data_IF_562514251424
#
_entry.id   IF_562514251424
#
_cell.length_a   1.000
_cell.length_b   1.000
_cell.length_c   1.000
_cell.angle_alpha   90.00
_cell.angle_beta   90.00
_cell.angle_gamma   90.00
#
_symmetry.space_group_name_H-M   'P 1'
#
loop_
_entity.id
_entity.type
_entity.pdbx_description
1 polymer ?
#
# COMPACT_ATOMS: atom_id res chain seq x y z
N UNK A 1 35.66 61.97 -62.34
CA UNK A 1 36.95 61.01 -61.82
C UNK A 1 36.33 61.19 -60.46
N UNK A 2 35.42 59.72 -60.08
CA UNK A 2 34.70 59.02 -58.92
C UNK A 2 35.34 57.88 -58.32
N UNK A 3 35.71 58.10 -57.51
CA UNK A 3 36.57 57.24 -56.38
C UNK A 3 35.15 56.62 -56.08
N UNK A 4 35.15 55.08 -56.34
CA UNK A 4 34.37 54.02 -55.73
C UNK A 4 35.20 53.17 -54.57
N UNK A 5 34.50 53.41 -53.10
CA UNK A 5 35.03 52.84 -52.37
C UNK A 5 34.32 51.40 -51.91
N UNK A 6 34.98 50.36 -52.06
CA UNK A 6 34.17 49.37 -51.75
C UNK A 6 34.36 49.13 -50.08
N UNK A 7 33.48 48.39 -49.57
CA UNK A 7 33.39 48.11 -48.12
C UNK A 7 33.30 47.20 -47.76
N UNK A 8 33.90 46.14 -47.49
CA UNK A 8 33.99 44.58 -47.63
C UNK A 8 33.49 44.39 -45.72
N UNK A 9 32.52 43.78 -46.33
CA UNK A 9 31.28 43.59 -44.83
C UNK A 9 32.19 41.90 -44.42
N UNK A 10 32.39 41.93 -43.30
CA UNK A 10 33.19 40.93 -42.60
C UNK A 10 31.89 40.15 -41.99
N UNK A 11 31.18 38.92 -42.36
CA UNK A 11 30.20 38.52 -41.54
C UNK A 11 31.39 37.78 -40.57
N UNK A 12 31.32 37.94 -39.72
CA UNK A 12 31.47 36.88 -37.93
C UNK A 12 30.07 35.91 -37.92
N UNK A 13 30.79 34.83 -38.75
CA UNK A 13 29.84 33.62 -38.24
C UNK A 13 29.61 33.22 -36.46
N UNK A 14 29.11 33.60 -35.63
CA UNK A 14 29.06 33.23 -34.33
C UNK A 14 28.48 31.61 -34.04
N UNK A 15 29.63 30.70 -34.20
CA UNK A 15 29.24 28.99 -33.61
C UNK A 15 28.54 28.73 -32.55
N UNK A 16 27.26 28.75 -32.47
CA UNK A 16 26.84 28.61 -31.18
C UNK A 16 26.68 27.11 -31.19
N UNK A 17 27.72 26.43 -30.15
CA UNK A 17 28.18 25.46 -29.82
C UNK A 17 27.06 25.18 -28.70
N UNK A 18 26.17 24.47 -29.51
CA UNK A 18 25.23 23.53 -28.67
C UNK A 18 25.68 22.37 -27.60
N UNK A 19 25.88 23.20 -26.30
CA UNK A 19 26.11 21.44 -25.35
C UNK A 19 25.21 21.05 -25.25
N UNK A 20 25.02 19.90 -25.52
CA UNK A 20 24.21 18.67 -25.27
C UNK A 20 24.70 18.48 -23.74
N UNK A 21 23.96 18.90 -23.05
CA UNK A 21 24.27 18.27 -21.66
C UNK A 21 23.27 17.22 -21.63
N UNK A 22 23.83 15.73 -21.96
CA UNK A 22 23.08 14.94 -21.47
C UNK A 22 22.30 15.09 -19.94
N UNK A 23 21.30 14.94 -20.12
CA UNK A 23 20.53 14.63 -18.61
C UNK A 23 20.93 13.60 -18.31
N UNK A 24 21.13 13.26 -16.89
CA UNK A 24 21.44 12.47 -16.40
C UNK A 24 20.07 11.43 -16.61
N UNK A 25 20.49 10.08 -17.10
CA UNK A 25 19.40 9.50 -17.49
C UNK A 25 19.54 8.27 -16.26
N UNK A 26 18.24 8.48 -15.51
CA UNK A 26 18.13 7.74 -13.98
C UNK A 26 18.77 6.36 -14.47
N UNK A 27 19.65 6.38 -13.51
CA UNK A 27 20.30 4.73 -13.30
C UNK A 27 19.28 4.03 -14.05
N UNK A 28 19.56 3.22 -14.96
CA UNK A 28 19.14 2.29 -15.66
C UNK A 28 18.97 0.89 -14.72
N UNK A 29 17.56 0.99 -14.37
CA UNK A 29 17.11 -0.79 -13.68
C UNK A 29 17.88 -1.75 -14.42
N UNK A 30 19.32 -2.31 -13.92
CA UNK A 30 19.14 -3.39 -14.49
C UNK A 30 18.36 -4.76 -13.89
N UNK A 31 17.87 -5.09 -14.96
CA UNK A 31 17.19 -6.39 -15.17
C UNK A 31 17.88 -7.44 -14.54
N UNK A 32 17.23 -7.99 -13.71
CA UNK A 32 18.02 -9.91 -13.11
C UNK A 32 18.17 -10.51 -14.13
N UNK A 33 18.88 -11.59 -14.28
CA UNK A 33 19.48 -12.24 -15.20
C UNK A 33 18.41 -13.44 -15.00
N UNK A 34 18.05 -14.08 -16.17
CA UNK A 34 17.31 -15.33 -16.46
C UNK A 34 17.19 -15.94 -15.11
N UNK A 35 19.10 -16.43 -14.78
CA UNK A 35 19.30 -17.46 -13.51
C UNK A 35 18.58 -17.07 -11.96
N UNK A 36 19.07 -15.47 -12.12
CA UNK A 36 18.51 -15.01 -10.75
C UNK A 36 16.83 -14.99 -10.86
N UNK A 37 16.14 -14.17 -11.88
CA UNK A 37 14.59 -14.65 -12.24
C UNK A 37 14.14 -15.91 -11.73
N UNK A 38 14.90 -17.28 -12.24
CA UNK A 38 14.38 -18.49 -12.14
C UNK A 38 14.76 -19.08 -10.46
N UNK A 39 15.84 -18.58 -9.94
CA UNK A 39 15.57 -18.79 -8.41
C UNK A 39 14.58 -18.30 -7.28
N UNK A 40 14.55 -16.87 -7.96
CA UNK A 40 13.58 -15.96 -7.30
C UNK A 40 11.99 -17.02 -7.26
N UNK A 41 11.70 -17.28 -8.57
CA UNK A 41 10.44 -17.71 -8.73
C UNK A 41 10.14 -19.08 -7.57
N UNK A 42 11.22 -20.09 -7.83
CA UNK A 42 11.23 -21.39 -7.09
C UNK A 42 11.51 -21.05 -5.51
N UNK A 43 11.59 -19.80 -5.36
CA UNK A 43 12.06 -19.37 -3.90
C UNK A 43 10.54 -18.94 -2.97
N UNK A 44 9.89 -18.30 -3.89
CA UNK A 44 8.13 -17.42 -4.00
C UNK A 44 7.57 -19.27 -3.74
N UNK A 45 7.87 -19.71 -4.93
CA UNK A 45 7.08 -20.75 -4.64
C UNK A 45 7.19 -22.26 -3.37
N UNK A 46 8.56 -22.10 -2.94
CA UNK A 46 8.62 -22.83 -1.62
C UNK A 46 8.55 -22.24 -0.18
N UNK A 47 8.13 -20.64 -0.35
CA UNK A 47 7.95 -19.56 0.91
C UNK A 47 6.09 -19.60 1.08
N UNK A 48 5.82 -19.65 -0.19
CA UNK A 48 3.92 -19.58 -0.11
C UNK A 48 3.91 -20.92 -0.86
N UNK A 49 2.89 -21.75 0.04
CA UNK A 49 2.48 -22.82 0.25
C UNK A 49 1.31 -22.70 -1.17
N UNK A 50 0.30 -22.13 0.02
CA UNK A 50 -1.37 -22.14 -1.11
C UNK A 50 -1.20 -20.86 -2.39
N UNK A 51 -0.43 -20.31 -2.37
CA UNK A 51 0.19 -19.41 -3.86
C UNK A 51 0.94 -20.68 -4.93
N UNK A 52 1.77 -21.57 -4.76
CA UNK A 52 2.13 -22.64 -5.39
C UNK A 52 0.53 -23.58 -5.76
N UNK A 53 0.18 -24.25 -4.75
CA UNK A 53 -0.80 -24.95 -4.78
C UNK A 53 -2.02 -24.47 -5.49
N UNK A 54 -2.47 -23.14 -5.90
CA UNK A 54 -3.24 -22.44 -6.55
C UNK A 54 -2.72 -22.42 -8.22
N UNK A 55 -1.20 -21.74 -8.33
CA UNK A 55 -0.49 -22.01 -9.44
C UNK A 55 -0.67 -23.05 -10.28
N UNK A 56 -0.99 -24.15 -9.62
CA UNK A 56 -0.34 -25.94 -10.11
C UNK A 56 -2.07 -26.29 -10.61
N UNK A 57 -2.79 -25.38 -10.38
CA UNK A 57 -3.93 -25.84 -10.78
C UNK A 57 -4.75 -24.75 -12.16
N UNK A 58 -3.70 -23.95 -12.35
CA UNK A 58 -4.25 -22.81 -13.32
C UNK A 58 -3.66 -23.17 -14.39
N UNK A 59 -4.27 -23.44 -16.01
CA UNK A 59 -3.78 -23.35 -17.18
C UNK A 59 -2.30 -22.42 -17.60
N UNK A 60 -1.59 -23.41 -17.98
CA UNK A 60 -0.04 -23.00 -17.78
C UNK A 60 0.77 -23.32 -16.84
N UNK A 61 0.03 -23.27 -15.36
CA UNK A 61 0.93 -23.51 -14.10
C UNK A 61 2.01 -22.88 -14.27
N UNK A 62 2.78 -23.61 -13.39
CA UNK A 62 4.17 -22.72 -13.23
C UNK A 62 4.77 -21.83 -14.08
N UNK A 63 5.18 -22.70 -15.65
CA UNK A 63 5.53 -21.99 -16.58
C UNK A 63 4.70 -20.78 -16.67
N UNK A 64 3.62 -20.21 -17.31
CA UNK A 64 2.74 -19.15 -17.56
C UNK A 64 3.43 -18.21 -16.11
N UNK A 65 3.34 -18.27 -15.04
CA UNK A 65 2.99 -17.89 -13.73
C UNK A 65 4.38 -17.36 -13.55
N UNK A 66 5.55 -18.12 -14.29
CA UNK A 66 7.11 -17.24 -14.16
C UNK A 66 7.18 -17.16 -15.36
N UNK A 67 6.50 -16.88 -16.12
CA UNK A 67 6.69 -15.81 -17.77
C UNK A 67 5.98 -14.49 -17.51
N UNK A 68 4.56 -14.44 -16.57
CA UNK A 68 3.75 -13.58 -16.39
C UNK A 68 4.57 -12.82 -14.96
N UNK A 69 5.73 -12.77 -14.01
CA UNK A 69 6.46 -12.71 -12.91
C UNK A 69 7.98 -11.55 -13.30
N UNK A 70 6.73 -10.27 -12.94
CA UNK A 70 8.15 -9.36 -12.87
C UNK A 70 9.33 -9.65 -11.86
N UNK A 71 10.41 -9.30 -12.17
CA UNK A 71 11.42 -8.86 -10.79
C UNK A 71 12.15 -7.94 -11.08
N UNK A 72 12.23 -6.68 -10.60
CA UNK A 72 13.26 -5.54 -10.49
C UNK A 72 14.71 -5.57 -8.99
N UNK A 73 15.56 -5.05 -10.13
CA UNK A 73 16.81 -4.84 -8.84
C UNK A 73 16.31 -3.72 -8.16
N UNK A 74 16.37 -3.57 -6.27
CA UNK A 74 16.81 -2.51 -5.82
C UNK A 74 17.62 -2.54 -4.99
N UNK A 75 18.10 -1.61 -4.22
CA UNK A 75 19.43 -1.60 -3.60
C UNK A 75 18.73 -0.41 -2.22
N UNK A 76 18.01 -0.88 -1.16
CA UNK A 76 17.27 -0.99 -0.49
C UNK A 76 17.72 -0.90 1.11
N UNK A 77 18.95 -1.19 1.19
CA UNK A 77 20.19 -0.93 2.23
C UNK A 77 21.25 -0.35 1.77
N UNK A 78 21.27 0.45 0.69
CA UNK A 78 22.56 1.52 0.28
C UNK A 78 23.62 0.10 0.53
N UNK A 79 24.01 -0.93 0.82
CA UNK A 79 25.49 -1.72 0.05
C UNK A 79 25.66 -1.80 -0.67
N UNK A 80 24.82 -1.67 -2.02
CA UNK A 80 25.27 -1.79 -3.19
C UNK A 80 25.45 -3.00 -3.63
N UNK A 81 24.72 -4.53 -3.36
CA UNK A 81 24.30 -5.46 -3.88
C UNK A 81 22.34 -5.27 -3.81
N UNK A 82 22.19 -5.61 -4.43
CA UNK A 82 20.75 -5.88 -5.15
C UNK A 82 19.63 -6.43 -3.87
N UNK A 83 18.86 -6.03 -3.41
CA UNK A 83 17.57 -6.76 -3.06
C UNK A 83 16.90 -6.73 -4.79
N UNK A 84 15.30 -7.74 -4.15
CA UNK A 84 14.70 -7.74 -5.57
C UNK A 84 13.69 -7.48 -5.05
N UNK A 85 12.39 -6.83 -5.83
CA UNK A 85 11.09 -6.78 -5.79
C UNK A 85 10.67 -7.67 -6.58
N UNK A 86 9.55 -8.54 -6.46
CA UNK A 86 9.56 -9.48 -6.95
C UNK A 86 7.64 -9.49 -6.78
N UNK A 87 7.14 -9.34 -8.36
CA UNK A 87 5.40 -9.22 -7.93
C UNK A 87 4.74 -10.26 -8.82
N UNK A 88 4.36 -11.00 -8.34
CA UNK A 88 3.63 -12.00 -9.18
C UNK A 88 2.08 -11.70 -9.59
N UNK A 89 2.26 -12.12 -11.27
CA UNK A 89 0.99 -11.88 -11.69
C UNK A 89 0.23 -13.35 -12.02
N UNK A 90 -1.25 -13.00 -12.81
CA UNK A 90 -1.95 -14.03 -12.59
C UNK A 90 -3.16 -14.55 -11.41
N UNK A 91 -4.08 -15.23 -11.74
CA UNK A 91 -5.19 -15.20 -10.68
C UNK A 91 -4.92 -15.36 -9.34
N UNK A 92 -4.14 -16.22 -8.96
CA UNK A 92 -3.43 -16.79 -7.94
C UNK A 92 -3.00 -15.90 -6.93
N UNK A 93 -2.07 -14.95 -7.63
CA UNK A 93 -1.63 -13.44 -7.16
C UNK A 93 -2.08 -12.08 -6.98
N UNK A 94 -3.16 -12.13 -7.84
CA UNK A 94 -3.36 -10.49 -8.11
C UNK A 94 -5.10 -10.68 -7.50
N UNK A 95 -5.83 -9.85 -7.04
CA UNK A 95 -7.09 -9.53 -6.99
C UNK A 95 -7.74 -8.68 -8.78
N UNK A 96 -8.41 -8.07 -8.13
CA UNK A 96 -9.15 -6.89 -9.78
C UNK A 96 -7.58 -6.31 -10.30
N UNK A 97 -6.57 -5.69 -9.61
CA UNK A 97 -5.50 -4.93 -10.05
C UNK A 97 -4.57 -4.97 -9.25
N UNK A 98 -4.79 -5.49 -7.80
CA UNK A 98 -3.25 -5.26 -7.04
C UNK A 98 -2.89 -6.64 -7.18
N UNK A 99 -1.32 -6.88 -7.47
CA UNK A 99 -0.86 -8.01 -7.29
C UNK A 99 0.66 -7.79 -5.79
N UNK A 100 0.34 -9.47 -5.38
CA UNK A 100 1.33 -9.90 -4.41
C UNK A 100 2.18 -9.53 -4.89
N UNK A 101 3.30 -9.11 -3.63
CA UNK A 101 4.48 -8.04 -3.77
C UNK A 101 5.71 -8.88 -2.54
N UNK A 102 6.62 -9.16 -3.39
CA UNK A 102 7.54 -9.49 -2.61
C UNK A 102 9.02 -8.92 -2.81
N UNK A 103 9.49 -8.82 -1.43
CA UNK A 103 11.20 -8.51 -1.65
C UNK A 103 12.12 -9.29 -1.49
N UNK A 104 13.45 -10.11 -1.73
CA UNK A 104 13.65 -10.55 -1.46
C UNK A 104 16.06 -10.05 -1.13
N UNK A 105 16.03 -10.47 -0.09
CA UNK A 105 17.78 -10.29 -0.20
C UNK A 105 18.46 -11.32 -0.73
N UNK A 106 19.37 -11.40 -1.02
CA UNK A 106 20.56 -12.50 -1.65
C UNK A 106 21.51 -12.73 -0.27
N UNK A 107 21.10 -13.98 -0.20
CA UNK A 107 21.89 -14.74 1.29
C UNK A 107 22.99 -15.52 0.34
N UNK A 108 23.99 -16.23 1.60
CA UNK A 108 24.91 -17.14 1.02
C UNK A 108 24.21 -18.26 0.37
N UNK A 109 22.49 -18.97 1.23
CA UNK A 109 21.77 -20.32 0.73
C UNK A 109 21.08 -19.56 -0.30
N UNK A 110 20.91 -18.50 -0.68
CA UNK A 110 19.98 -18.32 -1.86
C UNK A 110 19.70 -17.15 -1.66
N UNK A 111 18.05 -16.85 -1.53
CA UNK A 111 17.13 -15.65 -1.30
C UNK A 111 16.33 -16.06 0.09
N UNK A 112 16.12 -14.75 0.60
CA UNK A 112 15.55 -14.70 1.97
C UNK A 112 14.34 -14.01 2.06
N UNK A 113 13.03 -13.75 2.34
CA UNK A 113 12.13 -12.79 1.89
C UNK A 113 12.21 -12.05 3.46
N UNK A 114 12.47 -10.88 2.57
CA UNK A 114 12.13 -9.52 3.88
C UNK A 114 11.26 -8.49 3.77
N UNK A 115 10.03 -8.35 2.78
CA UNK A 115 8.41 -8.67 2.13
C UNK A 115 8.37 -9.36 2.17
N UNK A 116 6.78 -9.80 2.57
CA UNK A 116 6.20 -10.85 2.45
C UNK A 116 4.24 -10.91 2.36
N UNK A 117 3.78 -9.90 2.80
CA UNK A 117 2.58 -9.38 3.38
C UNK A 117 2.20 -8.50 2.46
N UNK A 118 3.02 -8.00 1.15
CA UNK A 118 2.36 -6.52 0.15
C UNK A 118 1.48 -6.89 -1.04
N UNK A 119 0.71 -6.10 -1.24
CA UNK A 119 -0.34 -6.71 -2.16
C UNK A 119 -0.50 -4.99 -3.08
N UNK A 120 -0.13 -4.51 -4.55
CA UNK A 120 -0.22 -3.25 -4.68
C UNK A 120 0.32 -3.26 -6.32
N UNK A 121 0.65 -2.15 -6.77
CA UNK A 121 1.00 -1.75 -8.11
C UNK A 121 2.76 -1.78 -8.32
N UNK A 122 3.14 -2.09 -7.00
CA UNK A 122 4.89 -1.57 -7.23
C UNK A 122 5.38 -1.79 -5.89
N UNK A 123 6.53 -0.96 -6.09
CA UNK A 123 7.29 -0.51 -4.65
C UNK A 123 8.27 0.69 -5.04
N UNK A 124 7.48 1.86 -4.35
CA UNK A 124 8.59 2.86 -4.34
C UNK A 124 9.49 3.15 -3.14
N UNK A 125 10.54 3.38 -3.29
CA UNK A 125 11.58 3.39 -2.51
C UNK A 125 11.88 4.74 -1.62
N UNK A 126 11.64 5.04 -0.49
CA UNK A 126 11.67 6.49 -0.05
C UNK A 126 13.09 7.39 0.92
N UNK A 127 12.90 8.04 0.58
CA UNK A 127 14.32 8.54 1.01
C UNK A 127 14.47 8.17 2.87
N UNK A 128 13.37 7.84 3.37
CA UNK A 128 13.44 7.69 4.84
C UNK A 128 13.72 6.28 5.12
N UNK A 129 14.80 5.91 6.27
CA UNK A 129 14.93 4.74 6.54
C UNK A 129 14.51 4.30 8.10
N UNK A 130 14.99 2.96 8.16
CA UNK A 130 14.71 1.99 9.29
C UNK A 130 15.42 1.60 9.29
N UNK A 131 16.26 0.98 10.85
CA UNK A 131 16.96 0.15 10.80
C UNK A 131 18.19 -0.12 10.00
N UNK A 132 18.50 1.01 9.01
CA UNK A 132 19.67 0.76 7.58
C UNK A 132 18.93 0.45 6.87
N UNK A 133 17.60 0.17 6.41
CA UNK A 133 17.02 0.37 5.15
C UNK A 133 16.17 1.34 4.64
N UNK A 134 16.32 1.34 3.54
CA UNK A 134 14.96 2.20 3.10
C UNK A 134 13.86 1.83 3.34
N UNK A 135 13.30 3.13 3.65
CA UNK A 135 11.29 2.89 3.84
C UNK A 135 10.40 2.21 2.69
N UNK A 136 9.49 1.47 2.48
CA UNK A 136 8.90 1.40 1.51
C UNK A 136 7.68 1.91 0.96
N UNK A 137 6.81 2.25 0.06
CA UNK A 137 5.76 2.83 0.00
C UNK A 137 5.46 1.91 -0.86
N UNK A 138 3.92 1.21 -1.02
CA UNK A 138 3.13 0.26 -1.65
C UNK A 138 2.10 1.17 -2.33
N UNK A 139 1.90 1.38 -3.40
CA UNK A 139 0.24 1.79 -3.80
C UNK A 139 -0.65 0.67 -3.81
N UNK A 140 -1.86 0.91 -3.73
CA UNK A 140 -3.06 0.02 -3.95
C UNK A 140 -3.90 0.57 -4.56
N UNK A 141 -4.72 -0.34 -5.14
CA UNK A 141 -6.07 0.73 -6.16
C UNK A 141 -6.93 -0.22 -4.78
N UNK A 142 -7.51 0.67 -3.75
CA UNK A 142 -8.82 0.34 -3.04
C UNK A 142 -10.27 0.69 -4.15
N UNK A 143 -11.00 1.94 -4.14
CA UNK A 143 -11.52 1.88 -5.35
C UNK A 143 -11.46 2.41 -6.46
N UNK A 144 -12.75 2.51 -7.57
CA UNK A 144 -12.65 3.25 -8.60
C UNK A 144 -12.02 5.26 -8.08
N UNK A 145 -12.65 5.67 -6.26
CA UNK A 145 -11.94 6.62 -6.27
C UNK A 145 -11.57 7.07 -5.40
N UNK A 146 -10.30 5.51 -4.72
CA UNK A 146 -9.48 5.58 -3.49
C UNK A 146 -8.19 4.66 -4.17
N UNK A 147 -7.23 5.51 -3.49
CA UNK A 147 -6.01 4.48 -3.31
C UNK A 147 -5.73 4.22 -2.30
N UNK A 148 -4.76 2.93 -1.67
CA UNK A 148 -4.55 3.24 -0.33
C UNK A 148 -3.10 3.07 -0.77
N UNK A 149 -2.49 4.22 -0.20
CA UNK A 149 -0.95 4.22 0.29
C UNK A 149 -0.39 3.34 1.53
N UNK A 150 0.26 2.55 1.85
CA UNK A 150 0.78 1.88 2.67
C UNK A 150 2.19 2.28 2.82
N UNK A 151 2.97 2.36 3.69
CA UNK A 151 4.54 2.27 3.88
C UNK A 151 4.61 1.47 5.12
N UNK A 152 6.12 0.77 4.64
CA UNK A 152 6.67 -0.19 5.23
C UNK A 152 7.97 -0.04 5.83
N UNK A 153 8.23 -0.26 6.99
CA UNK A 153 9.58 -0.08 8.06
C UNK A 153 10.19 -1.25 7.91
N UNK A 154 11.32 -1.10 7.67
CA UNK A 154 12.37 -2.17 8.36
C UNK A 154 12.54 -2.58 9.85
N UNK A 155 12.25 -3.77 10.46
CA UNK A 155 12.31 -4.01 11.58
C UNK A 155 13.58 -4.13 12.04
N UNK A 156 14.86 -4.72 11.61
CA UNK A 156 15.92 -5.43 12.00
C UNK A 156 15.49 -6.85 11.14
N UNK A 157 14.35 -7.58 10.73
CA UNK A 157 14.45 -8.20 10.26
C UNK A 157 13.54 -8.34 8.98
N UNK A 158 12.75 -8.40 8.65
CA UNK A 158 12.03 -7.84 7.74
C UNK A 158 10.88 -6.35 7.69
N UNK A 159 10.64 -6.39 6.65
CA UNK A 159 9.66 -4.79 6.58
C UNK A 159 8.13 -5.54 6.98
N UNK A 160 7.32 -4.53 7.78
CA UNK A 160 6.57 -4.73 8.46
C UNK A 160 5.20 -3.20 8.35
N UNK A 161 4.00 -2.90 8.35
CA UNK A 161 3.56 -1.94 7.62
C UNK A 161 3.36 -1.39 9.20
N UNK A 162 3.80 0.12 8.34
CA UNK A 162 4.42 1.15 9.72
C UNK A 162 2.60 1.87 9.50
N UNK A 163 1.93 2.45 8.48
CA UNK A 163 1.17 3.16 7.76
C UNK A 163 0.31 3.30 7.41
N UNK A 164 -0.74 2.94 6.98
CA UNK A 164 -1.66 2.56 5.87
C UNK A 164 -2.77 4.15 5.63
N UNK A 165 -2.62 4.66 4.50
CA UNK A 165 -3.75 5.85 3.69
C UNK A 165 -4.41 6.17 2.71
N UNK A 166 -5.43 5.93 3.08
CA UNK A 166 -6.46 6.65 2.30
C UNK A 166 -6.56 7.51 1.47
N UNK A 167 -6.55 8.01 -0.18
CA UNK A 167 -6.54 8.90 -0.91
C UNK A 167 -7.43 9.08 -1.78
N UNK A 168 -7.95 9.73 -1.98
CA UNK A 168 -9.07 10.14 -2.81
C UNK A 168 -8.61 10.70 -4.34
N UNK A 169 -8.66 10.09 -5.34
CA UNK A 169 -7.81 10.02 -6.27
C UNK A 169 -8.02 11.41 -6.88
N UNK A 170 -9.24 12.20 -6.81
CA UNK A 170 -9.34 13.30 -7.80
C UNK A 170 -9.13 14.52 -6.87
N UNK A 171 -9.62 14.85 -5.36
CA UNK A 171 -9.55 15.76 -4.29
C UNK A 171 -8.32 15.48 -3.98
N UNK A 172 -7.20 14.27 -3.64
CA UNK A 172 -6.18 14.31 -3.11
C UNK A 172 -6.32 14.64 -1.33
N UNK A 173 -7.29 14.10 -0.89
CA UNK A 173 -8.16 14.11 0.28
C UNK A 173 -7.56 13.15 0.78
N UNK A 174 -6.53 13.19 2.10
CA UNK A 174 -6.11 11.69 2.62
C UNK A 174 -6.40 11.25 4.00
N UNK A 175 -7.06 10.15 4.35
CA UNK A 175 -6.98 9.92 6.06
C UNK A 175 -6.77 8.42 5.89
N UNK A 176 -5.90 8.47 7.24
CA UNK A 176 -5.20 7.13 8.32
C UNK A 176 -6.70 6.01 7.74
N UNK A 177 -6.02 4.73 7.05
CA UNK A 177 -6.77 3.42 6.48
C UNK A 177 -7.11 3.20 8.17
N UNK A 178 -6.92 2.85 8.65
CA UNK A 178 -7.59 2.61 10.15
C UNK A 178 -7.24 3.88 11.63
N UNK A 179 -7.72 4.48 12.30
CA UNK A 179 -7.10 4.51 13.65
C UNK A 179 -8.04 3.34 15.07
N UNK A 180 -6.60 3.75 15.66
CA UNK A 180 -6.71 2.58 17.03
C UNK A 180 -7.58 3.43 18.04
N UNK A 181 -8.70 2.78 18.36
CA UNK A 181 -9.58 3.50 19.76
C UNK A 181 -8.78 2.55 20.82
N UNK A 182 -8.63 3.71 21.72
CA UNK A 182 -7.65 3.28 23.24
C UNK A 182 -9.23 4.21 24.29
N UNK A 183 -9.09 3.27 25.25
CA UNK A 183 -9.95 3.86 26.40
C UNK A 183 -8.77 4.64 27.33
N UNK A 184 -9.12 5.91 27.45
CA UNK A 184 -8.77 6.39 28.77
C UNK A 184 -8.20 5.49 29.83
N UNK A 185 -7.75 5.83 30.51
CA UNK A 185 -7.40 4.87 32.26
C UNK A 185 -8.42 4.78 32.99
N UNK A 186 -9.06 3.81 33.25
CA UNK A 186 -10.08 3.74 34.22
C UNK A 186 -11.44 4.17 33.17
N UNK A 187 -11.38 4.11 32.07
CA UNK A 187 -12.95 4.21 31.55
C UNK A 187 -13.22 3.06 30.77
N UNK A 188 -14.34 2.57 30.25
CA UNK A 188 -14.81 1.47 29.30
C UNK A 188 -15.69 2.00 28.03
N UNK A 189 -15.63 3.50 27.81
CA UNK A 189 -16.10 4.24 26.60
C UNK A 189 -15.32 4.96 26.10
N UNK A 190 -15.54 5.61 24.53
CA UNK A 190 -14.87 7.01 24.27
C UNK A 190 -15.61 7.22 23.46
N UNK A 191 -15.58 8.69 22.87
CA UNK A 191 -16.22 9.14 21.63
C UNK A 191 -15.41 9.99 20.50
N UNK A 192 -15.60 9.58 19.71
CA UNK A 192 -15.06 10.14 18.35
C UNK A 192 -16.15 10.90 17.58
N UNK A 193 -14.67 12.10 17.02
CA UNK A 193 -15.56 12.95 15.64
C UNK A 193 -15.22 12.55 14.46
N UNK A 194 -15.69 12.59 13.27
CA UNK A 194 -15.14 12.26 11.99
C UNK A 194 -15.97 13.45 11.22
N UNK A 195 -16.11 13.28 9.33
CA UNK A 195 -16.35 13.06 8.89
C UNK A 195 -15.64 12.24 7.71
N UNK A 196 -17.21 11.91 7.11
CA UNK A 196 -17.44 10.71 5.99
C UNK A 196 -17.72 11.30 4.69
N UNK A 197 -17.61 10.70 3.85
CA UNK A 197 -18.19 10.22 2.46
C UNK A 197 -18.80 9.37 2.05
N UNK A 198 -19.36 8.88 0.84
CA UNK A 198 -19.57 7.70 0.18
C UNK A 198 -18.11 7.36 -0.31
N UNK A 199 -16.71 8.13 -0.40
CA UNK A 199 -15.87 7.34 -0.99
C UNK A 199 -14.66 7.36 0.22
N UNK A 200 -14.77 7.82 1.11
CA UNK A 200 -13.70 8.30 2.58
C UNK A 200 -14.73 7.43 3.83
N UNK A 201 -15.06 6.27 3.81
CA UNK A 201 -15.39 6.09 5.20
C UNK A 201 -14.31 6.51 6.38
N UNK A 202 -14.39 6.33 7.38
CA UNK A 202 -13.59 6.37 8.69
C UNK A 202 -13.60 4.54 9.37
N UNK A 203 -12.60 4.10 9.04
CA UNK A 203 -12.16 2.68 9.98
C UNK A 203 -11.50 3.11 11.23
N UNK A 204 -12.15 2.33 12.27
CA UNK A 204 -11.81 2.01 13.72
C UNK A 204 -11.57 0.82 14.17
N UNK A 205 -10.16 0.33 14.59
CA UNK A 205 -10.15 -0.79 15.20
C UNK A 205 -10.30 -0.82 16.70
N UNK A 206 -10.58 -1.60 17.34
CA UNK A 206 -11.10 -1.39 19.11
C UNK A 206 -11.01 -3.19 19.55
N UNK A 207 -9.61 -3.49 20.49
CA UNK A 207 -9.32 -4.32 20.79
C UNK A 207 -10.38 -4.49 21.76
N UNK A 208 -11.14 -6.12 22.01
CA UNK A 208 -11.61 -6.52 22.43
C UNK A 208 -11.75 -7.86 22.64
N UNK A 209 -12.58 -8.74 24.18
CA UNK A 209 -12.48 -9.88 24.20
C UNK A 209 -13.86 -10.45 24.17
N UNK A 210 -13.70 -11.62 23.41
CA UNK A 210 -14.93 -12.59 23.58
C UNK A 210 -15.99 -12.70 24.60
N UNK A 211 -17.37 -12.61 24.90
CA UNK A 211 -17.82 -12.80 25.53
C UNK A 211 -18.43 -11.18 26.52
N UNK A 212 -17.84 -10.09 25.99
CA UNK A 212 -17.88 -8.54 26.11
C UNK A 212 -18.78 -8.28 25.37
N UNK A 213 -19.62 -7.25 26.21
CA UNK A 213 -20.59 -6.54 25.49
C UNK A 213 -20.09 -4.77 25.20
N UNK A 214 -20.56 -5.01 23.67
CA UNK A 214 -20.19 -3.81 23.02
C UNK A 214 -21.24 -2.72 22.55
N UNK A 215 -21.73 -1.57 23.08
CA UNK A 215 -22.31 -0.43 22.80
C UNK A 215 -21.67 0.40 21.91
N UNK A 216 -22.35 0.60 20.45
CA UNK A 216 -22.48 1.47 19.86
C UNK A 216 -23.43 2.31 19.53
N UNK A 217 -22.84 3.66 19.34
CA UNK A 217 -24.42 4.91 19.24
C UNK A 217 -23.30 6.08 18.75
N UNK A 218 -24.17 6.14 17.28
CA UNK A 218 -23.81 7.67 16.20
C UNK A 218 -24.85 8.17 16.26
N UNK A 219 -24.36 9.72 16.04
CA UNK A 219 -25.12 10.96 16.21
C UNK A 219 -24.24 11.10 14.70
N UNK A 220 -25.60 11.62 13.79
CA UNK A 220 -25.38 12.79 12.69
C UNK A 220 -26.33 13.55 12.25
N UNK A 221 -25.94 14.61 12.13
CA UNK A 221 -27.00 15.66 11.11
C UNK A 221 -28.05 14.70 10.29
N UNK A 222 -26.93 14.20 8.98
CA UNK A 222 -27.99 12.98 8.29
C UNK A 222 -28.45 11.92 8.53
N UNK A 223 -29.16 11.09 8.33
CA UNK A 223 -29.76 9.78 8.45
C UNK A 223 -29.07 9.09 7.74
N UNK A 224 -28.70 8.92 6.36
CA UNK A 224 -27.48 8.31 5.59
C UNK A 224 -26.05 8.02 6.37
N UNK A 225 -25.42 8.44 7.56
CA UNK A 225 -24.36 7.58 8.03
C UNK A 225 -24.93 7.14 8.67
N UNK A 226 -23.95 5.78 8.72
CA UNK A 226 -24.43 4.50 9.20
C UNK A 226 -22.75 4.07 9.91
N UNK A 227 -22.39 3.26 10.52
CA UNK A 227 -21.48 2.33 10.96
C UNK A 227 -22.20 0.82 10.71
N UNK A 228 -20.68 0.30 10.37
CA UNK A 228 -21.37 -1.68 10.75
C UNK A 228 -19.92 -1.90 11.71
N UNK A 229 -20.10 -3.27 11.80
CA UNK A 229 -18.99 -3.80 13.15
C UNK A 229 -18.43 -4.93 12.56
N UNK A 230 -17.31 -5.54 11.92
CA UNK A 230 -17.13 -6.72 11.73
C UNK A 230 -15.85 -6.95 12.77
N UNK A 231 -16.00 -8.87 12.82
CA UNK A 231 -15.50 -9.31 13.71
C UNK A 231 -13.85 -9.44 13.70
N UNK A 232 -12.96 -10.12 14.25
CA UNK A 232 -11.67 -9.78 13.84
C UNK A 232 -11.18 -11.01 13.17
N UNK A 233 -11.37 -12.05 13.38
CA UNK A 233 -10.84 -12.91 12.70
C UNK A 233 -11.75 -13.43 11.20
N UNK A 234 -13.15 -14.22 11.56
CA UNK A 234 -13.55 -14.30 10.42
C UNK A 234 -14.35 -13.14 9.43
N UNK A 235 -14.05 -12.11 9.93
CA UNK A 235 -14.64 -10.79 9.17
C UNK A 235 -16.25 -11.02 8.85
N UNK A 236 -16.66 -11.64 10.22
CA UNK A 236 -18.45 -11.61 9.64
C UNK A 236 -19.16 -9.83 10.36
N UNK A 237 -20.27 -9.96 9.89
CA UNK A 237 -20.76 -8.68 10.21
C UNK A 237 -21.38 -8.92 11.74
N UNK A 238 -20.98 -8.56 12.36
CA UNK A 238 -21.88 -8.37 13.97
C UNK A 238 -22.87 -6.66 14.10
N UNK A 239 -22.24 -6.20 13.42
CA UNK A 239 -23.48 -5.04 13.43
C UNK A 239 -23.72 -4.42 12.13
N UNK A 240 -24.94 -4.52 11.05
CA UNK A 240 -25.04 -3.94 10.04
C UNK A 240 -25.74 -2.73 10.00
N UNK A 241 -25.30 -1.73 9.02
CA UNK A 241 -26.31 -0.42 8.83
C UNK A 241 -26.80 0.08 9.48
N UNK A 242 -26.51 -0.08 11.07
CA UNK A 242 -26.41 0.76 12.04
C UNK A 242 -26.73 1.81 12.42
N UNK A 243 -27.22 2.88 13.02
CA UNK A 243 -26.91 3.82 14.59
C UNK A 243 -26.28 3.89 15.80
N UNK A 244 -27.25 2.59 16.19
CA UNK A 244 -27.01 2.54 17.36
C UNK A 244 -27.55 0.71 17.34
N UNK A 245 -26.03 0.55 18.39
CA UNK A 245 -26.35 -1.50 18.30
C UNK A 245 -25.61 -1.40 19.49
N UNK A 246 -25.65 -2.44 20.76
CA UNK A 246 -25.50 -3.25 21.71
C UNK A 246 -25.24 -4.58 21.25
N UNK A 247 -24.25 -5.56 21.24
CA UNK A 247 -24.41 -6.77 21.40
C UNK A 247 -23.33 -7.39 21.79
N UNK A 248 -23.14 -9.01 22.41
CA UNK A 248 -22.08 -9.78 22.47
C UNK A 248 -20.76 -10.07 21.73
N UNK A 249 -20.00 -9.83 22.30
CA UNK A 249 -18.47 -10.22 21.14
C UNK A 249 -18.52 -11.37 20.87
N UNK A 250 -18.31 -12.36 19.71
CA UNK A 250 -18.27 -13.92 19.40
C UNK A 250 -16.62 -14.41 19.49
N UNK A 251 -15.62 -12.74 19.33
CA UNK A 251 -14.21 -13.22 18.85
C UNK A 251 -13.19 -12.69 20.10
N UNK A 252 -12.54 -12.70 20.41
CA UNK A 252 -11.24 -11.62 20.57
C UNK A 252 -10.60 -11.31 19.86
N UNK A 253 -10.23 -10.24 20.04
CA UNK A 253 -9.15 -9.35 18.78
C UNK A 253 -9.72 -8.13 18.91
N UNK A 254 -9.26 -7.25 17.37
CA UNK A 254 -9.59 -6.21 16.60
C UNK A 254 -10.79 -6.27 16.13
N UNK A 255 -11.63 -5.75 16.63
CA UNK A 255 -13.25 -4.90 15.59
C UNK A 255 -12.76 -3.98 14.97
N UNK A 256 -13.51 -4.35 13.74
CA UNK A 256 -13.29 -3.02 12.45
C UNK A 256 -14.76 -2.26 12.89
N UNK A 257 -14.24 -1.09 13.29
CA UNK A 257 -16.01 -0.30 13.54
C UNK A 257 -15.90 0.70 11.78
N UNK A 258 -16.79 0.55 11.01
CA UNK A 258 -16.36 1.34 9.66
C UNK A 258 -17.73 1.89 9.94
N UNK A 259 -17.46 3.59 9.70
CA UNK A 259 -18.61 4.65 9.62
C UNK A 259 -18.63 5.31 8.06
N UNK A 260 -19.66 5.29 7.39
CA UNK A 260 -20.31 5.30 6.16
C UNK A 260 -21.18 6.40 5.63
N UNK A 261 -20.81 6.73 4.64
CA UNK A 261 -22.43 7.52 4.27
C UNK A 261 -22.66 7.60 3.07
N UNK A 262 -23.84 7.38 2.39
CA UNK A 262 -24.29 6.96 0.99
C UNK A 262 -24.38 8.59 0.41
N UNK A 263 -24.38 9.88 0.71
CA UNK A 263 -23.86 10.91 0.40
C UNK A 263 -22.34 11.78 0.55
N UNK A 264 -22.71 12.55 -0.37
CA UNK A 264 -21.60 13.55 -0.13
C UNK A 264 -21.30 14.05 1.80
N UNK A 265 -19.62 14.39 2.16
CA UNK A 265 -19.22 14.93 3.14
C UNK A 265 -20.62 14.80 4.40
N UNK A 266 -20.38 14.43 5.63
CA UNK A 266 -21.17 14.51 6.53
C UNK A 266 -20.55 14.61 8.19
N UNK A 267 -20.75 15.08 9.13
CA UNK A 267 -19.67 15.17 9.89
C UNK A 267 -20.75 14.13 10.81
N UNK A 268 -20.18 13.54 11.98
CA UNK A 268 -20.73 12.80 12.55
C UNK A 268 -19.67 12.49 14.28
N UNK A 269 -20.58 12.20 14.93
CA UNK A 269 -19.89 11.92 16.63
C UNK A 269 -20.44 10.29 17.11
N UNK A 270 -19.31 9.56 17.26
CA UNK A 270 -19.93 8.31 17.79
C UNK A 270 -18.93 7.68 19.22
N UNK A 271 -20.01 7.35 19.69
CA UNK A 271 -19.40 6.66 21.42
C UNK A 271 -19.52 5.31 21.40
N UNK A 272 -18.41 4.59 21.87
CA UNK A 272 -18.23 3.02 21.61
C UNK A 272 -18.26 3.06 23.78
N UNK A 273 -18.53 2.17 23.93
CA UNK A 273 -18.26 1.44 25.31
C UNK A 273 -18.27 -0.11 24.84
N UNK A 274 -17.92 -0.79 26.01
CA UNK A 274 -17.22 -2.08 25.90
C UNK A 274 -17.71 -2.44 27.78
N UNK A 275 -18.08 -3.61 28.20
CA UNK A 275 -18.41 -4.43 29.27
C UNK A 275 -18.47 -5.26 30.06
#
# INVERSE_FOLDING_TARGET
>A
MIFLRLTTLVLLFAMVVVSNRAQPHGEGKQEPSAEVRSQLFKQVLADFRDLRECIEQEEGGARAAQENMSVEALDVNHDGVAEYEVQMSGGCACGMVNCSIYIYRKTAQGFESILDDASGLGVEVLKTSSNGYSDLLVEARDTAATRAETTYKFDGKQYREAKATIVHVETGERKPASRRLQFARGTSSTTVTGRVSIALPDTFLLGARAGQVMTVKLSAPRKSVRFLVMSPTTRNLVADNAREWTGTLPETGDYYIIVDADERNSTYSMTISIK
#
